data_IF_779726521448
#
_entry.id   IF_779726521448
#
_cell.length_a   1.000
_cell.length_b   1.000
_cell.length_c   1.000
_cell.angle_alpha   90.00
_cell.angle_beta   90.00
_cell.angle_gamma   90.00
#
_symmetry.space_group_name_H-M   'P 1'
#
loop_
_entity.id
_entity.type
_entity.pdbx_description
1 polymer ?
#
# COMPACT_ATOMS: atom_id res chain seq x y z
N UNK A 1 23.48 25.96 -39.60
CA UNK A 1 22.12 26.28 -39.20
C UNK A 1 21.97 24.09 -38.77
N UNK A 2 22.08 24.17 -37.34
CA UNK A 2 22.04 22.60 -36.59
C UNK A 2 20.32 22.70 -35.71
N UNK A 3 19.85 22.12 -36.31
CA UNK A 3 18.33 22.17 -35.85
C UNK A 3 17.75 21.13 -34.68
N UNK A 4 18.41 20.58 -33.88
CA UNK A 4 18.53 19.37 -32.65
C UNK A 4 19.25 19.65 -31.38
N UNK A 5 18.59 21.18 -31.01
CA UNK A 5 18.78 21.10 -29.69
C UNK A 5 17.26 22.18 -28.54
N UNK A 6 15.72 21.29 -29.29
CA UNK A 6 15.18 21.29 -28.24
C UNK A 6 14.39 20.19 -27.73
N UNK A 7 15.64 19.91 -26.66
CA UNK A 7 15.45 18.97 -25.14
C UNK A 7 14.89 20.26 -24.69
N UNK A 8 13.52 20.25 -24.44
CA UNK A 8 11.94 20.85 -24.00
C UNK A 8 12.77 21.27 -22.83
N UNK A 9 13.57 21.97 -22.12
CA UNK A 9 14.07 22.89 -20.92
C UNK A 9 12.89 23.14 -20.13
N UNK A 10 12.09 22.40 -19.05
CA UNK A 10 10.89 22.79 -18.21
C UNK A 10 10.86 24.10 -18.05
N UNK A 11 10.13 25.24 -17.86
CA UNK A 11 10.11 25.84 -17.28
C UNK A 11 10.03 26.08 -15.29
N UNK A 12 10.78 27.26 -15.32
CA UNK A 12 10.83 26.84 -13.19
C UNK A 12 9.32 26.52 -12.74
N UNK A 13 8.50 27.55 -13.71
CA UNK A 13 6.86 26.96 -13.51
C UNK A 13 6.51 25.83 -13.11
N UNK A 14 6.69 25.04 -14.35
CA UNK A 14 6.19 24.07 -14.61
C UNK A 14 6.90 22.67 -13.99
N UNK A 15 8.03 22.93 -13.52
CA UNK A 15 8.79 22.37 -12.60
C UNK A 15 8.34 22.20 -10.96
N UNK A 16 7.92 23.51 -10.69
CA UNK A 16 7.03 23.81 -9.25
C UNK A 16 5.74 23.25 -9.49
N UNK A 17 4.70 23.45 -10.31
CA UNK A 17 3.36 23.04 -10.30
C UNK A 17 3.67 21.11 -10.55
N UNK A 18 4.78 20.57 -11.09
CA UNK A 18 5.04 19.07 -11.29
C UNK A 18 5.32 18.41 -9.53
N UNK A 19 6.47 19.62 -8.78
CA UNK A 19 6.47 19.51 -7.30
C UNK A 19 5.50 18.85 -6.40
N UNK A 20 4.17 20.73 -6.48
CA UNK A 20 3.53 20.33 -5.89
C UNK A 20 2.67 19.28 -5.94
N UNK A 21 2.12 18.88 -7.15
CA UNK A 21 1.30 17.91 -7.48
C UNK A 21 1.69 16.33 -7.01
N UNK A 22 3.75 16.33 -7.02
CA UNK A 22 4.07 14.95 -6.41
C UNK A 22 3.45 15.15 -4.99
N UNK A 23 4.03 16.22 -4.48
CA UNK A 23 3.72 16.57 -3.02
C UNK A 23 2.09 16.50 -2.56
N UNK A 24 1.11 16.55 -3.00
CA UNK A 24 0.15 16.24 -2.71
C UNK A 24 -0.58 15.14 -3.01
N UNK A 25 -0.21 14.19 -3.77
CA UNK A 25 -0.54 12.76 -4.11
C UNK A 25 0.39 12.23 -2.84
N UNK A 26 1.92 12.59 -2.64
CA UNK A 26 2.55 12.17 -1.41
C UNK A 26 1.97 12.23 -0.02
N UNK A 27 0.81 13.63 0.33
CA UNK A 27 0.26 13.70 1.23
C UNK A 27 -1.03 12.73 1.54
N UNK A 28 -1.60 12.71 0.44
CA UNK A 28 -2.69 11.80 0.11
C UNK A 28 -2.60 10.02 0.75
N UNK A 29 -1.15 10.00 0.27
CA UNK A 29 -1.07 8.94 0.44
C UNK A 29 -0.51 8.01 1.89
N UNK A 30 0.19 9.60 2.36
CA UNK A 30 0.37 9.29 3.85
C UNK A 30 -1.10 9.21 4.83
N UNK A 31 -1.93 9.89 4.24
CA UNK A 31 -3.01 9.41 4.97
C UNK A 31 -4.27 8.51 4.69
N UNK A 32 -3.88 7.65 3.84
CA UNK A 32 -4.42 6.91 3.25
C UNK A 32 -3.62 5.62 4.06
N UNK A 33 -2.57 5.75 4.39
CA UNK A 33 -1.59 4.77 4.87
C UNK A 33 -1.76 4.63 6.44
N UNK A 34 -1.98 5.86 7.01
CA UNK A 34 -2.26 6.31 8.39
C UNK A 34 -4.04 5.88 8.54
N UNK A 35 -4.80 5.75 7.93
CA UNK A 35 -6.34 5.65 7.99
C UNK A 35 -5.97 4.09 7.99
N UNK A 36 -5.40 3.33 6.97
CA UNK A 36 -5.19 1.79 7.35
C UNK A 36 -4.53 1.27 8.39
N UNK A 37 -3.44 2.18 8.67
CA UNK A 37 -2.80 1.37 10.22
C UNK A 37 -3.92 1.91 11.45
N UNK A 38 -4.34 2.99 11.74
CA UNK A 38 -5.54 2.76 12.44
C UNK A 38 -6.49 2.18 12.86
N UNK A 39 -6.96 1.66 11.31
CA UNK A 39 -8.06 0.86 11.88
C UNK A 39 -7.58 -1.03 11.59
N UNK A 40 -5.79 -0.95 11.36
CA UNK A 40 -5.70 -2.34 11.82
C UNK A 40 -5.60 -2.72 13.10
N UNK A 41 -5.82 -4.09 13.79
CA UNK A 41 -5.79 -4.47 15.30
C UNK A 41 -4.49 -4.38 15.74
N UNK A 42 -4.45 -3.02 16.26
CA UNK A 42 -3.37 -2.65 16.99
C UNK A 42 -3.19 -2.96 18.89
N UNK A 43 -3.09 -4.46 18.83
CA UNK A 43 -2.81 -4.75 19.99
C UNK A 43 -1.57 -5.07 20.24
N UNK A 44 -0.83 -4.64 20.47
CA UNK A 44 0.46 -4.97 20.95
C UNK A 44 1.22 -6.16 21.13
N UNK A 45 1.11 -7.36 20.68
CA UNK A 45 2.03 -8.67 21.02
C UNK A 45 1.12 -9.34 21.32
N UNK A 46 0.10 -9.61 21.63
CA UNK A 46 -1.11 -10.07 21.55
C UNK A 46 -2.01 -11.10 20.83
N UNK A 47 -1.23 -11.96 19.74
CA UNK A 47 -1.58 -12.23 18.76
C UNK A 47 -3.32 -13.07 18.34
N UNK A 48 -4.16 -13.48 20.42
CA UNK A 48 -4.95 -14.11 20.83
C UNK A 48 -6.10 -12.65 20.57
N UNK A 49 -5.17 -11.62 21.49
CA UNK A 49 -6.27 -10.42 21.00
C UNK A 49 -6.71 -9.68 19.96
N UNK A 50 -5.76 -10.02 19.18
CA UNK A 50 -5.86 -9.57 17.58
C UNK A 50 -7.16 -10.73 17.30
N UNK A 51 -6.64 -11.60 17.28
CA UNK A 51 -8.14 -12.41 16.76
C UNK A 51 -9.26 -11.93 17.53
N UNK A 52 -9.53 -12.10 18.35
CA UNK A 52 -10.67 -11.14 19.04
C UNK A 52 -11.72 -9.88 18.50
N UNK A 53 -10.54 -9.42 18.26
CA UNK A 53 -10.48 -7.99 17.70
C UNK A 53 -11.24 -7.85 16.18
N UNK A 54 -10.55 -8.71 15.34
CA UNK A 54 -11.13 -9.45 14.01
C UNK A 54 -12.08 -9.70 13.77
N UNK A 55 -12.50 -10.42 14.99
CA UNK A 55 -13.77 -11.34 14.62
C UNK A 55 -14.80 -10.50 14.99
N UNK A 56 -14.38 -8.91 15.65
CA UNK A 56 -15.31 -7.99 16.13
C UNK A 56 -16.12 -7.12 15.53
N UNK A 57 -15.40 -6.61 14.39
CA UNK A 57 -16.19 -5.74 13.35
C UNK A 57 -15.86 -5.96 11.86
N UNK A 58 -17.25 -5.93 10.83
CA UNK A 58 -16.65 -5.95 9.28
C UNK A 58 -16.54 -4.65 8.64
N UNK A 59 -16.96 -3.41 9.25
CA UNK A 59 -16.48 -2.28 8.93
C UNK A 59 -14.98 -2.13 9.06
N UNK A 60 -14.22 -2.25 10.10
CA UNK A 60 -12.43 -1.65 10.15
C UNK A 60 -12.06 -2.53 9.04
N UNK A 61 -12.18 -3.53 9.23
CA UNK A 61 -11.40 -4.85 7.87
C UNK A 61 -12.11 -3.79 6.54
N UNK A 62 -13.12 -3.29 6.04
CA UNK A 62 -13.03 -2.94 4.90
C UNK A 62 -12.63 -1.55 4.38
N UNK A 63 -12.58 -0.59 5.65
CA UNK A 63 -11.90 0.74 5.22
C UNK A 63 -10.30 0.23 5.33
N UNK A 64 -9.58 -0.89 5.78
CA UNK A 64 -8.53 -1.22 5.90
C UNK A 64 -7.71 -1.33 4.53
N UNK A 65 -8.92 -2.37 4.21
CA UNK A 65 -8.49 -3.07 2.34
C UNK A 65 -9.02 -1.79 1.72
N UNK A 66 -9.64 -1.40 1.73
CA UNK A 66 -10.09 -0.07 0.47
C UNK A 66 -8.85 1.02 0.75
N UNK A 67 -8.38 0.95 1.70
CA UNK A 67 -6.95 2.47 2.24
C UNK A 67 -5.97 1.61 1.54
N UNK A 68 -5.39 0.70 1.72
CA UNK A 68 -4.57 -0.17 1.04
C UNK A 68 -4.86 0.23 -0.50
N UNK A 69 -5.68 -0.33 -1.06
CA UNK A 69 -5.94 -0.24 -2.34
C UNK A 69 -5.87 1.06 -2.65
N UNK A 70 -6.73 2.07 -1.69
CA UNK A 70 -6.23 3.36 -2.45
C UNK A 70 -4.93 4.06 -2.32
N UNK A 71 -3.78 3.48 -1.29
CA UNK A 71 -2.39 3.86 -1.64
C UNK A 71 -1.74 3.57 -2.62
N UNK A 72 -2.35 1.95 -3.03
CA UNK A 72 -1.74 1.10 -4.24
C UNK A 72 -2.10 2.26 -5.16
N UNK A 73 -3.31 2.38 -5.27
CA UNK A 73 -3.80 3.68 -6.90
C UNK A 73 -2.80 4.70 -6.60
N UNK A 74 -2.68 5.50 -5.71
CA UNK A 74 -2.10 6.73 -5.43
C UNK A 74 -0.54 6.72 -5.71
N UNK A 75 0.02 5.61 -4.87
CA UNK A 75 1.55 5.21 -5.69
C UNK A 75 1.64 5.73 -7.27
N UNK A 76 1.31 4.73 -7.52
CA UNK A 76 1.02 4.53 -9.78
C UNK A 76 1.88 5.98 -10.07
N UNK A 77 0.84 7.13 -9.66
CA UNK A 77 0.91 8.50 -10.16
C UNK A 77 1.86 8.99 -9.35
N UNK A 78 2.26 8.68 -8.38
CA UNK A 78 3.34 9.04 -7.35
C UNK A 78 4.82 9.05 -8.04
N UNK A 79 5.00 7.39 -8.42
CA UNK A 79 5.84 7.47 -8.66
C UNK A 79 6.40 8.08 -10.23
N UNK A 80 5.83 7.80 -10.96
CA UNK A 80 5.69 8.15 -12.18
C UNK A 80 5.69 10.23 -12.36
N UNK A 81 5.36 10.79 -11.28
CA UNK A 81 5.89 12.58 -11.19
C UNK A 81 6.71 12.24 -10.51
N UNK A 82 7.78 11.51 -9.57
CA UNK A 82 8.82 11.59 -9.11
C UNK A 82 10.05 11.73 -10.26
N UNK A 83 9.84 10.28 -11.31
CA UNK A 83 10.57 10.19 -12.11
C UNK A 83 10.49 11.20 -12.69
N UNK A 84 9.78 11.78 -13.06
CA UNK A 84 9.76 13.13 -13.88
C UNK A 84 9.83 14.20 -13.57
N UNK A 85 10.32 14.49 -12.26
CA UNK A 85 11.01 15.38 -11.38
C UNK A 85 12.02 15.25 -11.01
N UNK A 86 12.91 13.90 -11.27
CA UNK A 86 14.29 13.47 -10.86
C UNK A 86 14.99 12.84 -12.25
N UNK A 87 14.30 13.11 -13.11
CA UNK A 87 14.96 12.60 -14.45
C UNK A 87 15.71 14.00 -14.33
N UNK A 88 15.56 15.05 -14.74
CA UNK A 88 16.54 16.28 -15.01
C UNK A 88 17.76 16.26 -14.08
N UNK A 89 17.83 15.61 -13.08
CA UNK A 89 18.99 15.45 -12.24
C UNK A 89 19.96 13.95 -12.32
N UNK A 90 19.07 13.19 -13.05
CA UNK A 90 20.07 11.53 -12.85
C UNK A 90 18.91 10.57 -13.44
N UNK A 91 18.84 10.96 -14.74
CA UNK A 91 18.04 9.65 -15.19
C UNK A 91 17.77 8.14 -14.43
N UNK A 92 18.79 7.50 -14.52
CA UNK A 92 19.36 6.03 -13.73
C UNK A 92 18.67 6.18 -12.81
N UNK A 93 19.21 7.31 -11.71
CA UNK A 93 18.50 7.12 -10.30
C UNK A 93 16.87 7.27 -10.79
N UNK A 94 16.40 7.93 -11.10
CA UNK A 94 15.00 8.50 -11.27
C UNK A 94 14.30 7.00 -11.86
N UNK A 95 14.99 6.60 -12.61
CA UNK A 95 14.40 5.12 -13.41
C UNK A 95 14.40 4.20 -11.99
N UNK A 96 15.23 3.84 -11.15
CA UNK A 96 15.42 2.87 -10.21
C UNK A 96 14.37 3.34 -8.98
N UNK A 97 14.46 4.79 -8.76
CA UNK A 97 13.33 4.79 -7.65
C UNK A 97 12.08 4.45 -8.43
N UNK A 98 11.41 4.95 -9.08
CA UNK A 98 10.47 4.90 -9.73
C UNK A 98 9.97 3.21 -9.70
N UNK A 99 10.80 2.69 -10.37
CA UNK A 99 10.66 1.06 -10.36
C UNK A 99 10.29 0.28 -9.05
N UNK A 100 11.34 0.84 -7.58
CA UNK A 100 11.37 0.20 -6.62
C UNK A 100 10.03 0.47 -6.21
N UNK A 101 9.73 1.59 -6.11
CA UNK A 101 8.30 1.82 -5.83
C UNK A 101 7.28 1.08 -6.60
N UNK A 102 7.12 1.30 -7.54
CA UNK A 102 6.54 0.25 -8.26
C UNK A 102 6.49 -0.99 -7.99
N UNK A 103 7.57 -1.58 -7.60
CA UNK A 103 7.67 -3.02 -6.71
C UNK A 103 7.33 -3.60 -5.80
N UNK A 104 7.48 -2.50 -4.97
CA UNK A 104 6.93 -1.97 -3.84
C UNK A 104 5.32 -2.48 -3.54
N UNK A 105 4.45 -2.02 -4.83
CA UNK A 105 3.50 -2.06 -4.57
C UNK A 105 2.37 -3.54 -5.01
N UNK A 106 2.97 -4.31 -5.68
CA UNK A 106 2.41 -5.74 -5.39
C UNK A 106 2.88 -6.43 -4.36
N UNK A 107 4.04 -6.69 -3.52
CA UNK A 107 4.12 -6.85 -2.93
C UNK A 107 3.62 -6.41 -1.38
N UNK A 108 3.00 -5.46 -1.49
CA UNK A 108 2.15 -4.51 -0.13
C UNK A 108 0.61 -5.35 -1.18
N UNK A 109 0.18 -5.73 -2.00
CA UNK A 109 -1.00 -6.50 -1.96
C UNK A 109 -0.54 -7.94 -1.28
N UNK A 110 0.46 -8.04 -1.74
CA UNK A 110 0.98 -9.77 -1.18
C UNK A 110 0.70 -9.72 0.32
N UNK A 111 1.23 -8.85 0.98
CA UNK A 111 1.15 -8.58 2.41
C UNK A 111 -0.48 -8.30 3.15
N UNK A 112 -1.08 -7.62 2.07
CA UNK A 112 -2.66 -7.17 2.98
C UNK A 112 -3.67 -8.69 2.27
N UNK A 113 -3.12 -9.42 1.27
CA UNK A 113 -3.55 -10.81 1.14
C UNK A 113 -3.34 -11.85 2.50
N UNK A 114 -2.76 -12.05 2.99
CA UNK A 114 -2.10 -12.52 4.39
C UNK A 114 -3.28 -12.26 5.16
N UNK A 115 -3.30 -10.77 5.63
CA UNK A 115 -4.03 -10.12 6.58
C UNK A 115 -5.65 -10.60 6.30
N UNK A 116 -6.37 -10.42 5.08
CA UNK A 116 -7.63 -11.07 4.34
C UNK A 116 -7.71 -12.37 4.93
N UNK A 117 -6.68 -13.10 4.41
CA UNK A 117 -7.00 -14.38 4.63
C UNK A 117 -7.08 -15.16 6.20
N UNK A 118 -6.37 -14.36 7.12
CA UNK A 118 -6.04 -14.52 8.49
C UNK A 118 -7.84 -14.45 9.11
N UNK A 119 -8.30 -13.10 8.84
CA UNK A 119 -9.32 -12.74 8.67
C UNK A 119 -10.32 -13.72 8.31
N UNK A 120 -10.38 -14.15 7.11
CA UNK A 120 -11.71 -15.22 6.48
C UNK A 120 -11.50 -16.74 7.27
N UNK A 121 -10.12 -16.77 7.95
CA UNK A 121 -9.88 -17.72 9.04
C UNK A 121 -10.40 -17.77 10.09
N UNK A 122 -10.05 -16.94 10.57
CA UNK A 122 -10.49 -16.15 12.21
C UNK A 122 -12.45 -16.17 12.31
N UNK A 123 -12.81 -15.65 11.34
CA UNK A 123 -14.51 -15.39 11.74
C UNK A 123 -14.99 -16.36 11.28
N UNK A 124 -14.28 -17.71 10.41
CA UNK A 124 -14.99 -18.82 9.72
C UNK A 124 -16.02 -18.69 8.69
N UNK A 125 -15.50 -18.02 7.51
CA UNK A 125 -16.01 -17.40 6.56
C UNK A 125 -17.17 -18.59 5.77
N UNK A 126 -17.69 -18.94 5.15
CA UNK A 126 -18.10 -19.84 4.16
C UNK A 126 -17.48 -20.63 3.79
N UNK A 127 -16.52 -20.17 3.16
CA UNK A 127 -14.91 -20.63 2.39
C UNK A 127 -14.41 -21.79 3.02
N UNK A 128 -14.62 -21.64 4.16
CA UNK A 128 -13.37 -22.71 5.33
C UNK A 128 -13.89 -23.59 6.12
N UNK A 129 -15.24 -23.15 5.53
CA UNK A 129 -16.23 -24.14 6.33
C UNK A 129 -15.94 -25.70 6.51
N UNK A 130 -15.35 -26.19 5.42
CA UNK A 130 -14.95 -27.51 5.85
C UNK A 130 -13.49 -27.67 7.06
N UNK A 131 -12.96 -26.85 7.04
CA UNK A 131 -11.88 -26.74 8.11
C UNK A 131 -12.95 -26.56 9.79
N UNK A 132 -12.12 -27.30 10.41
CA UNK A 132 -12.52 -27.61 11.80
C UNK A 132 -12.03 -25.93 12.51
N UNK A 133 -12.49 -25.50 13.02
CA UNK A 133 -12.28 -24.47 14.30
C UNK A 133 -10.76 -24.56 14.94
N UNK A 134 -10.13 -25.38 15.04
CA UNK A 134 -8.78 -25.33 15.21
C UNK A 134 -7.71 -25.45 14.30
N UNK A 135 -7.98 -26.11 13.21
CA UNK A 135 -7.26 -25.95 11.91
C UNK A 135 -7.41 -24.55 11.71
N UNK A 136 -8.92 -23.58 11.41
CA UNK A 136 -9.12 -22.30 11.11
C UNK A 136 -8.15 -21.27 11.82
N UNK A 137 -8.23 -21.52 13.37
CA UNK A 137 -7.34 -20.79 14.38
C UNK A 137 -6.23 -20.51 14.15
N UNK A 138 -5.07 -21.96 13.96
CA UNK A 138 -3.68 -22.72 13.66
C UNK A 138 -3.48 -21.73 12.45
N UNK A 139 -4.26 -21.81 11.18
CA UNK A 139 -3.93 -21.11 9.75
C UNK A 139 -4.17 -19.53 9.61
N UNK A 140 -5.15 -19.34 11.20
CA UNK A 140 -5.56 -17.75 10.70
C UNK A 140 -4.35 -16.77 11.93
N UNK A 141 -3.71 -17.80 12.59
CA UNK A 141 -2.86 -16.91 13.29
C UNK A 141 -1.55 -17.28 12.65
N UNK A 142 -1.37 -18.00 11.31
CA UNK A 142 -0.04 -18.28 10.91
C UNK A 142 0.02 -17.46 10.01
N UNK A 143 -0.89 -16.46 9.15
CA UNK A 143 -1.37 -15.70 8.35
C UNK A 143 -1.48 -14.44 8.80
N UNK A 144 -1.44 -14.29 10.20
CA UNK A 144 -1.21 -12.96 11.09
C UNK A 144 0.30 -13.15 11.19
N UNK A 145 1.19 -13.37 11.36
CA UNK A 145 2.45 -13.74 11.37
C UNK A 145 2.95 -13.68 10.35
N UNK A 146 2.72 -13.72 9.34
CA UNK A 146 3.05 -13.51 7.77
C UNK A 146 3.11 -11.66 7.58
N UNK A 147 1.77 -11.47 8.40
CA UNK A 147 1.68 -10.34 8.12
C UNK A 147 2.48 -9.07 8.79
N UNK A 148 2.62 -9.38 9.80
CA UNK A 148 3.20 -8.79 11.41
C UNK A 148 4.73 -8.87 11.34
#
# INVERSE_FOLDING_TARGET
MNMTDTAHERTPEATKRLAHLAGAVYVLLGVAAAIGYYHAPLVQGDLTAIGREITGTDLRFRIGVVSDVLAAVLAVPLALLLYQLLKPVNKTQAALMALLLLLAIPISFVVALDYVAAQMLLTGAPEVSALTGGQRGALGMLFLRLHT
#
